data_IF_811983713372
#
_entry.id   IF_811983713372
#
_cell.length_a   1.000
_cell.length_b   1.000
_cell.length_c   1.000
_cell.angle_alpha   90.00
_cell.angle_beta   90.00
_cell.angle_gamma   90.00
#
_symmetry.space_group_name_H-M   'P 1'
#
loop_
_entity.id
_entity.type
_entity.pdbx_description
1 polymer ?
#
# COMPACT_ATOMS: atom_id res chain seq x y z
N UNK A 1 10.08 -31.89 38.27
CA UNK A 1 10.47 -30.83 37.29
C UNK A 1 8.90 -30.11 36.64
N UNK A 2 8.28 -28.97 37.10
CA UNK A 2 6.92 -28.22 36.72
C UNK A 2 7.59 -28.84 35.36
N UNK A 3 6.27 -28.77 34.43
CA UNK A 3 6.08 -28.47 33.03
C UNK A 3 6.10 -27.13 32.30
N UNK A 4 6.06 -25.86 33.80
CA UNK A 4 6.10 -24.82 33.34
C UNK A 4 7.71 -24.28 32.79
N UNK A 5 8.64 -24.49 33.48
CA UNK A 5 9.78 -24.24 33.80
C UNK A 5 10.82 -24.92 31.92
N UNK A 6 10.57 -25.63 31.58
CA UNK A 6 11.05 -25.47 30.32
C UNK A 6 10.14 -24.79 29.23
N UNK A 7 8.88 -24.40 29.06
CA UNK A 7 8.33 -23.67 28.53
C UNK A 7 8.41 -22.31 29.02
N UNK A 8 8.73 -21.62 30.21
CA UNK A 8 9.26 -20.24 30.80
C UNK A 8 10.76 -20.07 30.20
N UNK A 9 11.19 -20.65 30.01
CA UNK A 9 13.11 -20.93 29.46
C UNK A 9 12.83 -20.41 27.91
N UNK A 10 12.05 -21.31 27.52
CA UNK A 10 11.87 -21.27 26.12
C UNK A 10 11.49 -19.81 25.23
N UNK A 11 10.27 -19.36 26.51
CA UNK A 11 9.54 -18.00 25.70
C UNK A 11 10.67 -17.08 26.06
N UNK A 12 11.17 -17.11 27.18
CA UNK A 12 12.20 -16.08 27.53
C UNK A 12 13.47 -15.98 26.40
N UNK A 13 14.03 -17.34 26.29
CA UNK A 13 14.92 -17.07 25.34
C UNK A 13 15.03 -16.12 23.57
N UNK A 14 13.30 -16.70 23.74
CA UNK A 14 12.70 -15.77 22.22
C UNK A 14 12.42 -14.84 22.78
N UNK A 15 12.02 -14.09 23.47
CA UNK A 15 12.10 -12.78 24.46
C UNK A 15 12.84 -12.21 23.89
N UNK A 16 14.27 -12.70 24.41
CA UNK A 16 16.01 -12.26 24.58
C UNK A 16 15.99 -12.02 22.67
N UNK A 17 15.67 -12.80 22.12
CA UNK A 17 16.26 -13.26 20.71
C UNK A 17 15.70 -11.75 20.02
N UNK A 18 14.00 -11.43 20.33
CA UNK A 18 13.38 -10.72 19.75
C UNK A 18 13.94 -9.00 20.16
N UNK A 19 13.93 -8.94 21.61
CA UNK A 19 14.85 -7.96 21.75
C UNK A 19 16.55 -7.53 21.29
N UNK A 20 17.32 -7.93 20.52
CA UNK A 20 18.38 -8.39 20.65
C UNK A 20 18.31 -8.17 19.25
N UNK A 21 17.56 -8.14 18.03
CA UNK A 21 17.34 -8.40 16.69
C UNK A 21 16.31 -7.27 16.62
N UNK A 22 15.53 -7.19 17.48
CA UNK A 22 14.43 -5.89 17.45
C UNK A 22 13.49 -6.03 16.49
N UNK A 23 13.33 -7.16 15.57
CA UNK A 23 12.30 -6.96 14.86
C UNK A 23 11.44 -9.13 14.79
N UNK A 24 10.92 -9.24 14.79
CA UNK A 24 10.07 -10.79 14.38
C UNK A 24 10.52 -11.11 12.41
N UNK A 25 10.84 -12.07 12.55
CA UNK A 25 10.93 -12.81 11.23
C UNK A 25 9.81 -12.33 10.71
N UNK A 26 10.17 -12.24 9.28
CA UNK A 26 9.23 -11.91 8.11
C UNK A 26 8.46 -12.73 8.15
N UNK A 27 8.71 -14.09 7.94
CA UNK A 27 7.83 -15.03 7.71
C UNK A 27 6.67 -15.24 8.56
N UNK A 28 6.71 -14.99 9.95
CA UNK A 28 5.73 -15.02 11.28
C UNK A 28 5.15 -14.43 10.97
N UNK A 29 5.50 -12.71 10.78
CA UNK A 29 4.77 -11.09 10.30
C UNK A 29 4.04 -11.73 9.45
N UNK A 30 4.58 -11.85 8.07
CA UNK A 30 3.22 -12.31 6.84
C UNK A 30 2.23 -13.00 7.19
N UNK A 31 2.87 -14.52 7.81
CA UNK A 31 1.65 -15.36 8.04
C UNK A 31 1.21 -14.65 9.54
N UNK A 32 1.04 -14.10 10.04
CA UNK A 32 -0.12 -13.36 10.61
C UNK A 32 -0.91 -11.68 10.27
N UNK A 33 0.06 -11.11 9.18
CA UNK A 33 -0.38 -10.22 8.71
C UNK A 33 -1.86 -10.62 7.60
N UNK A 34 -1.36 -12.07 6.97
CA UNK A 34 -2.77 -13.12 6.85
C UNK A 34 -3.99 -13.02 7.49
N UNK A 35 -3.68 -13.25 8.76
CA UNK A 35 -4.43 -13.45 9.38
C UNK A 35 -5.59 -11.75 9.98
N UNK A 36 -5.30 -11.04 9.19
CA UNK A 36 -6.20 -9.47 9.97
C UNK A 36 -5.82 -9.39 11.47
N UNK A 37 -5.51 -7.83 11.55
CA UNK A 37 -5.58 -6.69 12.28
C UNK A 37 -6.52 -7.91 13.72
N UNK A 38 -7.72 -7.99 13.75
CA UNK A 38 -8.31 -8.55 14.68
C UNK A 38 -7.50 -10.06 15.05
N UNK A 39 -7.73 -10.81 13.64
CA UNK A 39 -7.91 -12.13 13.93
C UNK A 39 -6.26 -12.14 14.51
N UNK A 40 -5.36 -11.56 14.36
CA UNK A 40 -3.85 -11.75 14.83
C UNK A 40 -4.27 -11.35 16.51
N UNK A 41 -5.01 -10.47 16.91
CA UNK A 41 -5.33 -10.14 18.45
C UNK A 41 -6.07 -11.15 19.07
N UNK A 42 -7.06 -11.93 18.93
CA UNK A 42 -8.62 -12.61 19.17
C UNK A 42 -7.51 -13.86 19.23
N UNK A 43 -6.75 -14.24 18.30
CA UNK A 43 -5.55 -15.54 18.26
C UNK A 43 -4.39 -15.25 19.74
N UNK A 44 -3.98 -14.11 19.64
CA UNK A 44 -3.05 -14.30 20.97
C UNK A 44 -3.55 -14.14 22.36
N UNK A 45 -4.46 -13.78 22.26
CA UNK A 45 -5.57 -13.72 23.70
C UNK A 45 -6.08 -14.98 23.61
N UNK A 46 -6.34 -16.27 22.84
CA UNK A 46 -7.13 -17.33 23.12
C UNK A 46 -5.74 -18.24 23.19
N UNK A 47 -4.56 -18.13 22.95
CA UNK A 47 -3.17 -18.91 23.41
C UNK A 47 -2.92 -18.17 25.03
N UNK A 48 -3.38 -16.62 25.53
CA UNK A 48 -3.06 -16.63 26.79
C UNK A 48 -3.86 -17.49 27.53
N UNK A 49 -5.21 -16.77 27.04
CA UNK A 49 -6.65 -17.57 27.95
C UNK A 49 -6.30 -19.19 27.86
N UNK A 50 -5.63 -20.00 27.08
CA UNK A 50 -5.26 -21.43 27.08
C UNK A 50 -3.88 -21.48 27.98
N UNK A 51 -2.95 -20.99 28.11
CA UNK A 51 -1.60 -20.93 29.64
C UNK A 51 -2.46 -20.99 30.31
N UNK A 52 -3.19 -19.61 30.55
CA UNK A 52 -4.02 -19.03 32.17
C UNK A 52 -4.47 -20.77 32.64
N UNK A 53 -5.42 -20.98 31.78
CA UNK A 53 -6.10 -22.38 32.04
C UNK A 53 -5.50 -23.57 32.27
N UNK A 54 -4.25 -23.76 31.93
CA UNK A 54 -3.39 -24.71 32.19
C UNK A 54 -2.35 -24.42 33.40
N UNK A 55 -2.79 -23.74 34.25
CA UNK A 55 -1.61 -22.85 35.38
C UNK A 55 -0.72 -22.43 34.84
N UNK A 56 -0.34 -22.42 34.05
CA UNK A 56 1.41 -22.16 33.28
C UNK A 56 1.42 -20.48 33.83
N UNK A 57 1.49 -20.14 35.37
CA UNK A 57 2.00 -18.72 35.27
C UNK A 57 3.25 -18.20 34.86
N UNK A 58 4.06 -18.84 34.82
CA UNK A 58 5.44 -18.49 34.43
C UNK A 58 5.75 -18.23 33.24
N UNK A 59 5.01 -19.31 32.58
CA UNK A 59 5.25 -18.85 31.19
C UNK A 59 4.04 -17.90 30.61
N UNK A 60 2.54 -18.11 31.32
CA UNK A 60 2.05 -16.77 31.35
C UNK A 60 2.42 -15.48 31.11
N UNK A 61 3.18 -15.10 32.28
CA UNK A 61 3.91 -14.02 32.07
C UNK A 61 4.72 -13.33 31.41
N UNK A 62 5.61 -14.45 30.69
CA UNK A 62 6.80 -14.36 29.86
C UNK A 62 6.00 -14.03 28.62
N UNK A 63 4.96 -14.48 27.88
CA UNK A 63 4.14 -15.27 26.75
C UNK A 63 3.43 -13.66 26.62
N UNK A 64 2.81 -12.80 27.90
CA UNK A 64 2.01 -11.57 28.02
C UNK A 64 3.11 -10.43 27.58
N UNK A 65 4.24 -10.42 28.40
CA UNK A 65 5.02 -9.42 27.62
C UNK A 65 5.65 -9.97 26.13
N UNK A 66 5.58 -11.14 25.44
CA UNK A 66 6.19 -11.21 24.04
C UNK A 66 4.81 -10.58 23.27
N UNK A 67 3.72 -10.91 23.52
CA UNK A 67 2.21 -10.39 23.02
C UNK A 67 2.51 -9.26 22.58
N UNK A 68 2.61 -7.99 24.10
CA UNK A 68 2.54 -6.45 23.28
C UNK A 68 3.85 -6.29 21.93
N UNK A 69 4.73 -6.85 22.27
CA UNK A 69 6.35 -6.34 21.51
C UNK A 69 5.84 -7.29 20.46
N UNK A 70 5.10 -8.10 20.03
CA UNK A 70 4.31 -8.76 18.52
C UNK A 70 3.31 -7.87 18.17
N UNK A 71 2.06 -7.63 18.74
CA UNK A 71 1.52 -6.24 18.56
C UNK A 71 1.81 -5.18 18.14
N UNK A 72 2.67 -4.64 18.70
CA UNK A 72 3.51 -3.63 18.31
C UNK A 72 3.79 -3.50 16.51
N UNK A 73 4.96 -4.94 16.39
CA UNK A 73 5.99 -4.89 15.38
C UNK A 73 4.55 -5.44 14.30
N UNK A 74 3.35 -6.03 14.22
CA UNK A 74 2.04 -6.24 13.08
C UNK A 74 1.82 -5.16 12.82
N UNK A 75 1.62 -3.98 14.15
CA UNK A 75 0.84 -2.65 13.95
C UNK A 75 1.79 -1.80 13.09
N UNK A 76 3.20 -1.75 13.50
CA UNK A 76 4.01 -1.07 12.56
C UNK A 76 4.36 -1.62 11.01
N UNK A 77 4.09 -2.56 10.87
CA UNK A 77 4.82 -3.22 9.46
C UNK A 77 3.16 -3.26 9.44
N UNK A 78 1.99 -3.60 9.12
CA UNK A 78 1.31 -3.91 8.55
C UNK A 78 0.74 -2.15 8.31
N UNK A 79 1.13 -1.24 8.43
CA UNK A 79 0.73 0.45 8.14
C UNK A 79 1.84 0.96 6.83
N UNK A 80 2.56 -0.33 6.73
CA UNK A 80 3.13 -0.16 5.26
C UNK A 80 3.08 -1.48 4.41
N UNK A 81 2.41 -2.46 4.63
CA UNK A 81 1.99 -3.28 3.88
C UNK A 81 1.24 -2.84 2.30
N UNK A 82 1.80 -2.30 1.46
CA UNK A 82 1.27 -2.02 0.01
C UNK A 82 -0.12 -2.49 -0.63
N UNK A 83 0.27 -4.31 0.13
CA UNK A 83 -0.14 -5.23 -0.47
C UNK A 83 -2.16 -4.95 -0.18
N UNK A 84 -2.45 -4.58 0.88
CA UNK A 84 -3.89 -4.27 1.60
C UNK A 84 -4.49 -2.75 1.43
N UNK A 85 -3.43 -1.99 1.37
CA UNK A 85 -4.11 -0.78 0.60
C UNK A 85 -4.33 -1.09 -1.12
N UNK A 86 -3.80 -1.88 -1.61
CA UNK A 86 -4.02 -2.14 -3.59
C UNK A 86 -5.26 -3.16 -3.37
N UNK A 87 -5.80 -3.87 -1.88
CA UNK A 87 -7.06 -5.08 -1.68
C UNK A 87 -8.27 -3.84 -1.45
N UNK A 88 -7.69 -2.98 -0.62
CA UNK A 88 -9.26 -2.08 -0.61
C UNK A 88 -9.47 -1.33 -1.71
N UNK A 89 -8.65 -0.54 -2.06
CA UNK A 89 -8.30 0.29 -3.23
C UNK A 89 -9.16 -0.08 -4.38
N UNK A 90 -8.31 -1.90 -4.68
CA UNK A 90 -8.84 -2.56 -5.69
C UNK A 90 -10.82 -2.85 -5.31
N UNK A 91 -11.34 -2.83 -4.06
CA UNK A 91 -12.45 -3.37 -4.34
C UNK A 91 -13.47 -2.07 -3.83
N UNK A 92 -12.79 -0.87 -3.80
CA UNK A 92 -13.47 0.02 -3.87
C UNK A 92 -14.17 0.46 -5.36
N UNK A 93 -12.41 0.44 -6.23
CA UNK A 93 -12.66 0.76 -7.61
C UNK A 93 -14.09 -0.74 -8.25
N UNK A 94 -13.80 -2.11 -7.97
CA UNK A 94 -14.70 -2.97 -8.63
C UNK A 94 -16.24 -2.89 -7.84
N UNK A 95 -16.35 -2.39 -6.62
CA UNK A 95 -18.09 -1.38 -6.25
C UNK A 95 -18.23 0.15 -7.08
N UNK A 96 -17.62 0.34 -7.85
CA UNK A 96 -17.78 1.77 -8.43
C UNK A 96 -17.54 1.81 -10.08
N UNK A 97 -17.00 -0.06 -9.83
CA UNK A 97 -17.14 0.01 -11.88
C UNK A 97 -18.25 -0.44 -12.37
N UNK A 98 -19.21 0.24 -12.74
CA UNK A 98 -20.29 -0.47 -13.76
C UNK A 98 -20.30 -0.87 -15.15
N UNK A 99 -20.11 -1.64 -15.45
CA UNK A 99 -19.80 -2.86 -16.52
C UNK A 99 -20.71 -2.09 -17.81
N UNK A 100 -22.36 -1.58 -17.81
CA UNK A 100 -23.17 -1.06 -18.54
C UNK A 100 -22.50 0.44 -18.98
N UNK A 101 -22.02 0.87 -18.04
CA UNK A 101 -21.89 2.59 -18.70
C UNK A 101 -20.25 2.99 -18.14
N UNK A 102 -19.49 1.97 -18.49
CA UNK A 102 -17.56 2.16 -18.72
C UNK A 102 -17.43 1.97 -19.66
N UNK A 103 -16.67 3.57 -19.89
CA UNK A 103 -15.80 3.47 -21.77
C UNK A 103 -15.07 2.53 -21.75
N UNK A 104 -14.34 2.09 -21.37
CA UNK A 104 -13.55 0.75 -20.83
C UNK A 104 -13.51 0.11 -21.76
N UNK A 105 -14.48 -0.44 -21.69
CA UNK A 105 -15.52 -1.88 -22.20
C UNK A 105 -16.30 -1.54 -23.12
N UNK A 106 -16.78 -0.34 -23.08
CA UNK A 106 -17.13 0.16 -24.41
C UNK A 106 -16.11 0.60 -25.80
N UNK A 107 -15.32 1.22 -25.31
CA UNK A 107 -13.95 1.38 -26.27
C UNK A 107 -13.72 -0.45 -26.58
N UNK A 108 -13.06 -1.33 -25.65
CA UNK A 108 -12.35 -2.52 -26.16
C UNK A 108 -13.53 -3.43 -27.57
N UNK A 109 -15.01 -3.12 -26.74
CA UNK A 109 -16.10 -3.72 -27.30
C UNK A 109 -16.36 -3.00 -29.05
N UNK A 110 -15.68 -1.90 -29.17
CA UNK A 110 -15.86 -0.97 -30.08
C UNK A 110 -17.12 -0.65 -30.61
N UNK A 111 -17.62 -0.43 -29.36
CA UNK A 111 -19.33 0.48 -29.71
C UNK A 111 -19.34 1.70 -29.35
N UNK A 112 -17.84 2.43 -28.85
CA UNK A 112 -17.55 3.99 -29.56
C UNK A 112 -16.12 3.93 -29.00
N UNK A 113 -15.85 4.97 -30.24
CA UNK A 113 -14.67 4.93 -30.86
C UNK A 113 -14.26 6.50 -30.64
N UNK A 114 -12.94 6.78 -30.62
CA UNK A 114 -12.57 7.95 -30.77
C UNK A 114 -13.22 8.22 -31.89
N UNK A 115 -13.83 10.07 -31.66
CA UNK A 115 -14.19 10.86 -32.69
C UNK A 115 -12.98 10.90 -33.37
N UNK A 116 -12.88 10.77 -34.98
CA UNK A 116 -11.13 11.58 -35.56
C UNK A 116 -11.16 13.01 -35.34
N UNK A 117 -9.41 13.12 -34.70
CA UNK A 117 -9.63 14.63 -34.64
C UNK A 117 -10.21 15.90 -35.58
N UNK A 118 -10.75 16.33 -34.95
CA UNK A 118 -11.08 17.41 -35.92
C UNK A 118 -9.79 18.12 -36.40
N UNK A 119 -9.11 18.01 -37.59
CA UNK A 119 -8.65 18.96 -37.80
C UNK A 119 -9.20 20.53 -38.20
N UNK A 120 -8.58 21.40 -37.45
CA UNK A 120 -8.76 22.67 -37.39
C UNK A 120 -8.13 23.36 -38.79
N UNK A 121 -8.75 23.10 -39.82
CA UNK A 121 -7.97 23.24 -41.08
C UNK A 121 -10.26 23.59 -41.43
N UNK A 122 -10.54 24.87 -41.07
CA UNK A 122 -10.92 25.56 -42.10
C UNK A 122 -10.18 26.28 -42.97
N UNK A 123 -9.48 26.49 -43.94
CA UNK A 123 -8.78 27.00 -44.68
C UNK A 123 -9.26 28.55 -44.31
N UNK A 124 -8.75 29.83 -43.65
CA UNK A 124 -9.18 30.77 -43.64
C UNK A 124 -9.16 31.57 -44.82
N UNK A 125 -10.47 31.92 -45.42
CA UNK A 125 -10.78 33.15 -45.72
C UNK A 125 -9.46 34.13 -45.58
N UNK A 126 -8.45 34.23 -46.18
CA UNK A 126 -7.95 35.32 -46.10
C UNK A 126 -8.52 36.56 -45.91
N UNK A 127 -9.18 37.03 -45.12
CA UNK A 127 -9.11 38.49 -44.71
C UNK A 127 -8.05 38.93 -44.52
N UNK A 128 -7.50 40.43 -45.62
CA UNK A 128 -7.02 40.97 -45.93
C UNK A 128 -6.30 41.41 -44.21
N UNK A 129 -4.51 40.84 -44.35
CA UNK A 129 -4.11 42.40 -43.04
C UNK A 129 -3.28 41.39 -42.06
N UNK A 130 -3.16 40.06 -42.11
CA UNK A 130 -2.19 39.51 -41.15
C UNK A 130 -1.09 38.90 -41.82
N UNK A 131 -0.44 39.53 -42.43
CA UNK A 131 1.25 38.64 -42.91
C UNK A 131 2.07 38.76 -41.79
N UNK A 132 2.35 38.05 -40.91
CA UNK A 132 3.10 37.71 -39.66
C UNK A 132 4.02 37.42 -40.31
N UNK A 133 5.37 38.04 -40.85
CA UNK A 133 6.61 38.00 -41.52
C UNK A 133 7.16 37.37 -40.04
N UNK A 134 8.00 36.40 -40.32
CA UNK A 134 9.16 35.85 -39.40
C UNK A 134 10.01 37.20 -38.98
N UNK A 135 9.98 37.09 -37.65
CA UNK A 135 11.03 38.38 -37.20
C UNK A 135 12.27 38.16 -37.71
N UNK A 136 12.97 39.50 -38.10
CA UNK A 136 13.96 39.82 -38.40
C UNK A 136 15.51 38.65 -37.71
N UNK A 137 16.27 38.81 -38.03
CA UNK A 137 16.97 38.04 -37.07
C UNK A 137 16.98 38.76 -36.38
N UNK A 138 17.82 40.23 -35.96
CA UNK A 138 18.19 40.73 -35.12
C UNK A 138 16.72 41.09 -34.20
N UNK A 139 15.79 40.95 -34.55
CA UNK A 139 14.51 40.73 -33.66
C UNK A 139 14.92 39.40 -32.56
N UNK A 140 14.93 38.63 -33.32
CA UNK A 140 15.67 37.00 -32.27
C UNK A 140 16.04 36.98 -31.95
N UNK A 141 17.36 37.85 -32.09
CA UNK A 141 19.05 37.72 -31.36
C UNK A 141 18.71 38.57 -30.04
N UNK A 142 18.01 39.55 -30.04
CA UNK A 142 17.72 40.40 -29.01
C UNK A 142 16.70 39.49 -28.06
N UNK A 143 15.38 38.96 -28.56
CA UNK A 143 14.17 37.98 -27.88
C UNK A 143 15.27 36.62 -27.24
N UNK A 144 16.15 36.50 -27.54
CA UNK A 144 17.05 35.05 -27.44
C UNK A 144 18.21 35.42 -26.37
N UNK A 145 18.76 36.82 -25.79
CA UNK A 145 18.90 37.15 -24.96
C UNK A 145 20.48 37.33 -25.24
N UNK A 146 21.06 36.90 -26.48
CA UNK A 146 22.23 37.30 -26.56
C UNK A 146 22.77 38.82 -27.16
N UNK A 147 23.15 39.83 -26.20
CA UNK A 147 23.43 40.73 -26.03
C UNK A 147 24.83 40.34 -25.59
N UNK A 148 25.65 40.62 -26.02
CA UNK A 148 26.98 40.85 -25.29
C UNK A 148 27.77 41.87 -26.04
#
# INVERSE_FOLDING_TARGET
>A
MSYDEPLAILFSGCLLLVLGVGQFSHFVLETLVRLTRPGATVFLLGVLAFLYIKKLHYSFLVFAVLVIYFLRDVWDTWMHSDARGAYIDRGVDQDRFNPFTSIDLQMADKSVVHASPSMYFQPPTFTDGLLVFPPSAEVLEELNGSTT
#
